data_IF_848760740136
#
_entry.id   IF_848760740136
#
_cell.length_a   1.000
_cell.length_b   1.000
_cell.length_c   1.000
_cell.angle_alpha   90.00
_cell.angle_beta   90.00
_cell.angle_gamma   90.00
#
_symmetry.space_group_name_H-M   'P 1'
#
loop_
_entity.id
_entity.type
_entity.pdbx_description
1 polymer ?
#
# COMPACT_ATOMS: atom_id res chain seq x y z
N UNK A 1 28.76 10.40 -57.60
CA UNK A 1 27.73 11.77 -57.16
C UNK A 1 26.32 11.26 -57.30
N UNK A 2 25.29 10.99 -56.30
CA UNK A 2 25.28 12.07 -55.10
C UNK A 2 25.71 11.25 -53.82
N UNK A 3 26.50 11.50 -52.42
CA UNK A 3 26.01 11.36 -51.13
C UNK A 3 24.76 12.35 -50.56
N UNK A 4 23.95 11.71 -49.93
CA UNK A 4 22.88 12.65 -49.23
C UNK A 4 23.06 12.58 -47.80
N UNK A 5 24.02 13.61 -47.60
CA UNK A 5 23.95 13.65 -46.27
C UNK A 5 23.00 14.16 -45.28
N UNK A 6 22.63 13.62 -44.28
CA UNK A 6 21.02 13.95 -43.07
C UNK A 6 21.86 13.93 -41.71
N UNK A 7 21.55 15.28 -41.44
CA UNK A 7 21.83 16.18 -40.53
C UNK A 7 21.19 15.64 -39.47
N UNK A 8 21.86 15.53 -38.57
CA UNK A 8 21.97 15.03 -36.86
C UNK A 8 21.03 16.58 -36.01
N UNK A 9 20.33 16.65 -35.31
CA UNK A 9 19.98 17.97 -34.21
C UNK A 9 20.53 18.02 -33.49
N UNK A 10 20.88 19.19 -33.39
CA UNK A 10 21.86 19.70 -32.00
C UNK A 10 21.34 19.64 -30.43
N UNK A 11 21.95 19.04 -29.82
CA UNK A 11 22.38 18.58 -28.60
C UNK A 11 22.05 19.78 -27.63
N UNK A 12 20.97 19.95 -26.62
CA UNK A 12 21.01 21.18 -25.96
C UNK A 12 21.27 20.84 -24.65
N UNK A 13 22.48 21.10 -23.80
CA UNK A 13 22.63 20.96 -22.43
C UNK A 13 21.53 22.64 -21.82
N UNK A 14 21.61 22.46 -20.75
CA UNK A 14 21.16 23.39 -19.57
C UNK A 14 22.49 23.52 -18.87
N UNK A 15 23.51 24.70 -18.55
CA UNK A 15 24.53 24.93 -18.17
C UNK A 15 24.21 24.90 -16.56
N UNK A 16 25.07 24.03 -15.79
CA UNK A 16 25.43 25.04 -14.13
C UNK A 16 25.37 26.19 -14.08
N UNK A 17 24.60 26.99 -13.27
CA UNK A 17 24.73 28.23 -12.59
C UNK A 17 25.28 27.85 -10.55
N UNK A 18 26.23 28.23 -10.24
CA UNK A 18 27.28 28.40 -9.30
C UNK A 18 26.74 29.99 -9.03
N UNK A 19 26.15 30.06 -7.59
CA UNK A 19 26.67 30.98 -6.84
C UNK A 19 25.28 30.66 -5.60
N UNK A 20 25.47 30.50 -3.83
CA UNK A 20 26.20 30.81 -3.04
C UNK A 20 25.89 31.94 -2.20
N UNK A 21 25.49 31.76 -0.98
CA UNK A 21 25.79 32.65 0.01
C UNK A 21 24.77 33.10 0.52
N UNK A 22 23.45 33.21 1.45
CA UNK A 22 22.96 34.22 2.70
C UNK A 22 22.14 32.94 3.85
N UNK A 23 23.07 32.19 5.06
CA UNK A 23 23.21 32.18 6.44
C UNK A 23 21.50 33.19 6.99
N UNK A 24 21.30 32.30 7.61
CA UNK A 24 20.71 32.56 8.52
C UNK A 24 19.88 31.36 9.59
N UNK A 25 20.86 31.38 10.65
CA UNK A 25 20.34 30.17 11.88
C UNK A 25 19.57 30.87 13.39
N UNK A 26 19.26 30.39 14.07
CA UNK A 26 17.82 29.60 14.74
C UNK A 26 17.49 31.06 15.22
N UNK A 27 15.81 30.64 15.93
CA UNK A 27 15.50 31.35 16.73
C UNK A 27 15.38 30.26 17.67
N UNK A 28 15.77 30.36 18.90
CA UNK A 28 15.41 29.65 20.28
C UNK A 28 14.48 30.27 21.22
N UNK A 29 13.96 29.70 22.58
CA UNK A 29 13.78 30.13 23.17
C UNK A 29 12.85 30.86 24.10
N UNK A 30 11.27 30.38 24.14
CA UNK A 30 11.06 31.36 25.95
C UNK A 30 9.87 29.91 26.07
N UNK A 31 9.95 29.01 26.79
CA UNK A 31 9.22 28.75 28.18
C UNK A 31 8.37 29.94 28.67
N UNK A 32 6.97 29.74 29.35
CA UNK A 32 6.64 30.08 30.26
C UNK A 32 5.98 29.31 31.05
N UNK A 33 5.93 29.64 32.33
CA UNK A 33 5.56 29.38 33.34
C UNK A 33 4.08 29.18 34.18
N UNK A 34 3.94 27.96 34.90
CA UNK A 34 3.14 27.78 35.71
C UNK A 34 2.07 29.34 36.48
N UNK A 35 0.53 29.60 36.99
CA UNK A 35 0.38 29.49 38.47
C UNK A 35 -0.21 28.31 39.05
N UNK A 36 -0.35 27.46 39.72
CA UNK A 36 -0.39 27.80 40.94
C UNK A 36 -1.80 28.13 41.90
N UNK A 37 -2.60 26.92 42.06
CA UNK A 37 -3.29 27.04 43.24
C UNK A 37 -4.75 27.86 43.49
N UNK A 38 -5.83 26.90 43.81
CA UNK A 38 -6.56 27.45 45.15
C UNK A 38 -7.41 27.16 45.41
N UNK A 39 -7.81 25.98 46.35
CA UNK A 39 -8.99 25.48 47.30
C UNK A 39 -10.60 26.13 47.05
N UNK A 40 -11.55 25.24 47.45
CA UNK A 40 -11.94 24.65 48.31
C UNK A 40 -13.60 23.81 48.46
N UNK A 41 -13.45 22.29 48.52
CA UNK A 41 -14.80 22.41 49.25
C UNK A 41 -16.29 23.15 49.04
N UNK A 42 -17.29 22.19 49.12
CA UNK A 42 -18.64 22.39 49.63
C UNK A 42 -19.17 20.58 49.11
N UNK A 43 -20.08 19.61 50.50
CA UNK A 43 -20.61 18.29 50.41
C UNK A 43 -21.58 18.80 50.24
N UNK A 44 -22.45 18.25 49.72
CA UNK A 44 -24.31 18.02 49.73
C UNK A 44 -24.77 16.81 49.17
N UNK A 45 -25.06 15.81 50.51
CA UNK A 45 -25.79 14.32 50.61
C UNK A 45 -27.15 15.06 50.09
N UNK A 46 -27.53 13.94 49.05
CA UNK A 46 -28.94 13.17 49.44
C UNK A 46 -29.06 11.92 48.76
N UNK A 47 -30.62 11.32 49.69
CA UNK A 47 -30.26 9.77 49.75
C UNK A 47 -30.59 8.75 48.62
N UNK A 48 -30.30 7.58 49.10
CA UNK A 48 -30.53 5.63 48.70
C UNK A 48 -32.07 6.14 48.59
N UNK A 49 -32.41 5.21 47.57
CA UNK A 49 -34.02 4.16 47.10
C UNK A 49 -33.41 2.94 46.88
N UNK A 50 -33.80 1.79 47.23
CA UNK A 50 -33.80 0.40 47.34
C UNK A 50 -34.91 -0.22 46.75
N UNK A 51 -35.01 -1.27 45.90
CA UNK A 51 -35.91 -2.30 45.92
C UNK A 51 -36.44 -2.09 44.37
N UNK A 52 -36.13 -2.83 43.52
CA UNK A 52 -36.62 -4.30 43.79
C UNK A 52 -36.26 -5.17 42.90
N UNK A 53 -35.83 -6.89 43.08
CA UNK A 53 -35.71 -8.10 42.30
C UNK A 53 -36.69 -8.31 41.17
N UNK A 54 -36.34 -8.62 39.94
CA UNK A 54 -36.56 -9.88 39.54
C UNK A 54 -35.78 -10.35 38.28
N UNK A 55 -35.93 -12.18 38.10
CA UNK A 55 -35.18 -12.86 37.56
C UNK A 55 -35.77 -12.35 35.95
N UNK A 56 -34.79 -13.38 35.01
CA UNK A 56 -35.25 -13.51 33.87
C UNK A 56 -33.88 -14.84 33.45
N UNK A 57 -34.36 -15.95 33.59
CA UNK A 57 -33.25 -16.71 33.13
C UNK A 57 -34.63 -17.17 31.49
N UNK A 58 -33.70 -16.67 30.31
CA UNK A 58 -34.01 -17.04 29.25
C UNK A 58 -32.72 -17.33 28.04
N UNK A 59 -32.37 -19.34 28.24
CA UNK A 59 -31.93 -19.88 27.00
C UNK A 59 -32.44 -19.02 26.01
N UNK A 60 -31.20 -18.64 25.03
CA UNK A 60 -30.62 -20.16 24.02
C UNK A 60 -29.84 -19.71 22.74
N UNK A 61 -29.39 -20.20 21.96
CA UNK A 61 -29.25 -21.77 21.35
C UNK A 61 -27.26 -22.13 21.13
N UNK A 62 -27.38 -23.34 22.17
CA UNK A 62 -26.12 -23.84 21.01
C UNK A 62 -26.99 -24.35 19.88
N UNK A 63 -25.72 -23.70 18.53
CA UNK A 63 -25.84 -24.21 17.01
C UNK A 63 -25.25 -25.35 17.01
N UNK A 64 -25.83 -26.80 16.65
CA UNK A 64 -25.47 -27.31 15.88
C UNK A 64 -25.73 -27.81 14.44
N UNK A 65 -25.44 -26.79 13.70
CA UNK A 65 -25.61 -27.11 12.12
C UNK A 65 -24.62 -26.89 11.06
N UNK A 66 -24.30 -28.13 10.71
CA UNK A 66 -22.84 -27.49 9.64
C UNK A 66 -23.75 -26.63 8.20
N UNK A 67 -22.31 -26.31 7.55
CA UNK A 67 -22.84 -25.81 6.73
C UNK A 67 -21.46 -25.65 5.28
N UNK A 68 -21.34 -27.21 4.91
CA UNK A 68 -20.89 -27.44 3.15
C UNK A 68 -18.89 -26.23 3.33
N UNK A 69 -18.42 -26.90 4.10
CA UNK A 69 -16.73 -26.55 3.34
C UNK A 69 -17.18 -27.51 2.01
N UNK A 70 -17.72 -26.93 1.04
CA UNK A 70 -16.85 -27.42 -0.82
C UNK A 70 -16.17 -26.09 -0.63
N UNK A 71 -14.75 -26.27 -0.14
CA UNK A 71 -13.63 -25.08 -0.94
C UNK A 71 -13.86 -25.79 -2.90
N UNK A 72 -14.43 -24.34 -2.98
CA UNK A 72 -14.49 -24.27 -4.28
C UNK A 72 -13.70 -23.56 -4.56
N UNK A 73 -12.39 -23.66 -4.84
CA UNK A 73 -11.18 -23.35 -5.00
C UNK A 73 -11.76 -22.12 -6.03
N UNK A 74 -11.36 -20.51 -5.90
CA UNK A 74 -12.05 -19.69 -6.41
C UNK A 74 -11.33 -19.47 -8.13
N UNK A 75 -10.20 -20.02 -8.16
CA UNK A 75 -9.13 -20.23 -9.08
C UNK A 75 -9.61 -20.84 -10.26
N UNK A 76 -10.09 -20.81 -10.84
CA UNK A 76 -11.07 -21.27 -11.99
C UNK A 76 -9.72 -21.63 -13.26
N UNK A 77 -9.58 -22.82 -14.42
CA UNK A 77 -8.76 -22.46 -15.45
C UNK A 77 -8.20 -20.95 -16.31
N UNK A 78 -9.72 -20.93 -16.66
CA UNK A 78 -10.10 -19.64 -17.59
C UNK A 78 -9.57 -18.11 -16.89
N UNK A 79 -9.84 -18.24 -15.21
CA UNK A 79 -9.04 -17.34 -14.57
C UNK A 79 -7.65 -17.21 -14.60
N UNK A 80 -7.17 -18.42 -14.25
CA UNK A 80 -5.79 -18.54 -14.20
C UNK A 80 -4.78 -18.06 -15.58
N UNK A 81 -5.61 -18.32 -17.07
CA UNK A 81 -5.22 -17.61 -17.79
C UNK A 81 -5.16 -16.70 -18.06
N UNK A 82 -5.99 -16.15 -17.82
CA UNK A 82 -6.35 -14.54 -17.97
C UNK A 82 -4.96 -13.41 -16.53
N UNK A 83 -4.99 -14.20 -15.90
CA UNK A 83 -4.44 -14.00 -14.57
C UNK A 83 -2.85 -13.96 -14.80
N UNK A 84 -2.34 -14.88 -15.45
CA UNK A 84 -1.02 -15.34 -16.70
C UNK A 84 -1.12 -14.09 -17.42
N UNK A 85 -2.33 -13.35 -18.39
CA UNK A 85 -1.88 -12.82 -19.40
C UNK A 85 -1.65 -11.34 -18.65
N UNK A 86 -2.70 -10.94 -17.57
CA UNK A 86 -2.27 -9.70 -16.70
C UNK A 86 -1.07 -9.78 -16.24
N UNK A 87 -0.58 -10.56 -15.41
CA UNK A 87 1.04 -10.81 -15.05
C UNK A 87 1.69 -10.04 -15.88
N UNK A 88 1.85 -10.79 -17.63
CA UNK A 88 2.65 -10.46 -17.76
C UNK A 88 2.45 -9.31 -19.20
N UNK A 89 1.43 -8.60 -18.93
CA UNK A 89 1.18 -7.25 -19.90
C UNK A 89 1.90 -6.49 -19.71
N UNK A 90 2.29 -6.39 -18.36
CA UNK A 90 3.45 -5.40 -18.56
C UNK A 90 4.66 -5.92 -17.49
N UNK A 91 5.79 -5.24 -17.66
CA UNK A 91 7.53 -5.52 -17.06
C UNK A 91 7.13 -5.74 -15.74
N UNK A 92 6.02 -4.98 -15.24
CA UNK A 92 6.20 -4.47 -13.58
C UNK A 92 4.40 -4.20 -13.27
N UNK A 93 3.86 -5.09 -12.69
CA UNK A 93 2.95 -5.23 -12.44
C UNK A 93 2.24 -5.02 -11.19
N UNK A 94 1.33 -3.86 -10.36
CA UNK A 94 1.14 -3.73 -9.19
C UNK A 94 -0.35 -4.04 -9.04
N UNK A 95 -0.71 -5.06 -8.28
CA UNK A 95 -2.08 -5.21 -7.63
C UNK A 95 -2.11 -4.49 -6.62
N UNK A 96 -2.77 -3.92 -6.46
CA UNK A 96 -3.29 -2.82 -5.41
C UNK A 96 -4.60 -2.25 -4.85
N UNK A 97 -5.06 -1.60 -3.64
CA UNK A 97 -5.85 -1.49 -3.12
C UNK A 97 -5.94 0.48 -3.54
N UNK A 98 -7.46 0.56 -4.75
CA UNK A 98 -7.11 2.14 -5.75
C UNK A 98 -6.24 1.91 -6.21
N UNK A 99 -5.74 2.95 -6.93
CA UNK A 99 -4.98 3.26 -8.33
C UNK A 99 -3.96 4.01 -7.96
N UNK A 100 -2.88 4.03 -8.43
CA UNK A 100 -1.57 4.98 -8.46
C UNK A 100 -1.90 6.44 -7.74
N UNK A 101 -2.68 7.29 -8.69
CA UNK A 101 -3.43 8.13 -8.45
C UNK A 101 -4.10 8.49 -7.23
N UNK A 102 -5.14 7.33 -6.65
CA UNK A 102 -5.71 7.35 -5.48
C UNK A 102 -5.94 6.44 -4.91
N UNK A 103 -4.29 5.86 -3.86
CA UNK A 103 -4.80 4.68 -3.41
C UNK A 103 -5.29 4.64 -2.06
N UNK A 104 -6.32 3.61 -1.69
CA UNK A 104 -7.16 3.84 -0.46
C UNK A 104 -6.61 3.12 0.38
N UNK A 105 -5.55 2.64 0.49
CA UNK A 105 -4.29 1.87 1.23
C UNK A 105 -3.58 2.13 1.94
N UNK A 106 -2.64 2.29 3.21
CA UNK A 106 -1.43 2.81 3.30
C UNK A 106 -0.54 1.81 2.66
N UNK A 107 -0.64 0.43 2.94
CA UNK A 107 0.38 -0.22 2.36
C UNK A 107 0.87 -0.20 1.00
N UNK A 108 -0.72 0.02 -0.05
CA UNK A 108 -0.74 0.12 -1.53
C UNK A 108 -0.22 1.84 -1.72
N UNK A 109 0.01 2.77 -1.35
CA UNK A 109 0.62 3.77 -1.09
C UNK A 109 2.00 3.44 -0.97
N UNK A 110 2.19 2.87 -0.17
CA UNK A 110 4.47 2.76 0.27
C UNK A 110 4.94 2.10 -0.99
N UNK A 111 3.85 1.07 -1.74
CA UNK A 111 4.68 0.37 -2.68
C UNK A 111 4.29 1.56 -3.93
N UNK A 112 3.28 1.85 -4.13
CA UNK A 112 3.15 2.99 -5.28
C UNK A 112 4.23 3.93 -5.29
N UNK A 113 4.95 4.50 -3.80
CA UNK A 113 6.17 5.33 -3.66
C UNK A 113 7.06 5.12 -4.17
N UNK A 114 7.37 3.77 -3.54
CA UNK A 114 8.79 2.96 -3.50
C UNK A 114 9.12 3.27 -5.65
N UNK A 115 7.92 2.45 -6.10
CA UNK A 115 7.82 2.49 -7.60
C UNK A 115 8.30 3.35 -8.45
N UNK A 116 7.38 4.76 -8.36
CA UNK A 116 7.77 6.05 -8.30
C UNK A 116 9.18 6.96 -8.17
N UNK A 117 9.54 6.86 -6.68
CA UNK A 117 10.72 7.29 -6.76
C UNK A 117 12.76 5.95 -7.31
N UNK A 118 12.35 4.85 -7.85
CA UNK A 118 12.69 4.16 -8.88
C UNK A 118 12.63 4.74 -10.12
N UNK A 119 11.63 5.22 -10.68
CA UNK A 119 11.28 6.03 -11.76
C UNK A 119 11.07 5.05 -12.54
N UNK A 120 10.42 3.43 -12.17
CA UNK A 120 10.26 2.65 -12.94
C UNK A 120 8.23 2.91 -13.17
N UNK A 121 8.36 2.46 -14.67
CA UNK A 121 6.91 2.24 -15.50
C UNK A 121 6.41 1.18 -14.82
N UNK A 122 5.22 1.31 -14.39
CA UNK A 122 4.10 -0.17 -13.53
C UNK A 122 2.90 0.24 -14.19
N UNK A 123 2.16 -0.93 -14.04
CA UNK A 123 1.09 -1.18 -14.43
C UNK A 123 0.11 -1.22 -12.97
N UNK A 124 -0.97 -0.57 -12.87
CA UNK A 124 -1.69 -1.03 -11.26
C UNK A 124 -2.85 -1.09 -12.20
N UNK A 125 -3.16 -2.33 -11.37
CA UNK A 125 -4.83 -2.94 -11.16
C UNK A 125 -5.55 -2.77 -9.83
N UNK A 126 -6.61 -2.26 -10.13
CA UNK A 126 -7.21 -2.33 -8.64
C UNK A 126 -8.09 -3.41 -8.25
N UNK A 127 -7.73 -3.89 -7.38
CA UNK A 127 -8.65 -5.41 -6.74
C UNK A 127 -9.96 -4.84 -6.24
N UNK A 128 -10.45 -3.66 -5.67
CA UNK A 128 -11.58 -3.83 -5.23
C UNK A 128 -12.75 -3.78 -6.09
N UNK A 129 -12.50 -3.57 -7.48
CA UNK A 129 -13.51 -3.21 -8.75
C UNK A 129 -13.79 -5.09 -9.06
N UNK A 130 -13.28 -5.73 -8.64
CA UNK A 130 -12.92 -7.78 -8.94
C UNK A 130 -13.06 -8.43 -8.04
N UNK A 131 -14.01 -9.04 -7.56
CA UNK A 131 -14.24 -10.04 -6.23
C UNK A 131 -13.22 -11.16 -6.78
N UNK A 132 -13.48 -11.80 -7.64
CA UNK A 132 -13.24 -12.69 -8.24
C UNK A 132 -11.95 -12.87 -8.95
N UNK A 133 -11.08 -11.48 -9.35
CA UNK A 133 -9.96 -11.48 -9.24
C UNK A 133 -9.04 -11.71 -8.17
N UNK A 134 -9.48 -10.49 -6.95
CA UNK A 134 -9.13 -10.74 -5.63
C UNK A 134 -9.27 -11.72 -5.19
N UNK A 135 -9.78 -12.80 -5.36
CA UNK A 135 -9.75 -14.04 -4.54
C UNK A 135 -8.68 -15.14 -5.43
N UNK A 136 -8.74 -15.03 -6.72
CA UNK A 136 -8.06 -15.90 -7.34
C UNK A 136 -6.84 -15.12 -7.73
N UNK A 137 -6.02 -14.05 -7.56
CA UNK A 137 -5.12 -13.71 -7.18
C UNK A 137 -4.28 -14.02 -5.81
N UNK A 138 -5.21 -14.61 -5.12
CA UNK A 138 -4.48 -14.56 -3.06
C UNK A 138 -4.30 -16.47 -3.82
N UNK A 139 -5.20 -17.21 -4.89
CA UNK A 139 -4.48 -18.34 -4.46
C UNK A 139 -3.53 -18.26 -5.93
N UNK A 140 -3.34 -18.09 -6.75
CA UNK A 140 -2.65 -17.86 -7.96
C UNK A 140 -1.26 -17.59 -7.28
N UNK A 141 -0.62 -16.83 -6.20
CA UNK A 141 0.91 -16.11 -5.83
C UNK A 141 0.66 -17.04 -4.56
N UNK A 142 -0.10 -17.78 -3.89
CA UNK A 142 -0.55 -18.49 -2.41
C UNK A 142 -0.20 -17.12 -1.41
N UNK A 143 -0.41 -15.89 -1.73
CA UNK A 143 0.15 -15.12 -0.96
C UNK A 143 -1.36 -14.33 -0.55
N UNK A 144 -2.12 -14.19 0.75
CA UNK A 144 -3.37 -14.20 1.70
C UNK A 144 -3.54 -12.17 1.18
N UNK A 145 -2.25 -11.05 1.29
CA UNK A 145 -2.48 -9.89 1.59
C UNK A 145 -2.33 -9.35 0.10
N UNK A 146 -2.74 -8.15 0.11
CA UNK A 146 -2.56 -6.53 -0.79
C UNK A 146 -1.93 -5.78 0.01
N UNK A 147 -0.80 -4.96 -1.09
CA UNK A 147 -0.62 -4.57 -2.41
C UNK A 147 0.18 -6.38 -2.72
N UNK A 148 0.26 -6.70 -3.95
CA UNK A 148 1.51 -7.74 -4.59
C UNK A 148 1.85 -7.12 -6.10
N UNK A 149 3.07 -7.29 -5.98
CA UNK A 149 3.75 -6.98 -6.63
C UNK A 149 4.41 -8.16 -7.73
N UNK A 150 4.37 -7.85 -9.49
CA UNK A 150 4.65 -8.87 -10.21
C UNK A 150 5.91 -7.71 -10.91
N UNK A 151 6.77 -8.65 -10.96
CA UNK A 151 8.10 -8.60 -12.33
C UNK A 151 8.29 -9.34 -13.25
N UNK A 152 8.80 -9.28 -14.63
CA UNK A 152 8.63 -9.70 -15.57
C UNK A 152 7.44 -11.18 -15.30
N UNK A 153 6.48 -11.16 -14.97
CA UNK A 153 5.41 -12.53 -14.83
C UNK A 153 5.37 -12.75 -13.80
N UNK A 154 6.68 -13.00 -13.14
CA UNK A 154 6.78 -13.64 -11.46
C UNK A 154 6.42 -12.50 -10.23
N UNK A 155 5.87 -13.47 -9.11
CA UNK A 155 5.60 -13.11 -7.99
C UNK A 155 6.68 -12.70 -7.43
N UNK A 156 6.75 -11.37 -7.10
CA UNK A 156 7.97 -10.68 -6.40
C UNK A 156 7.59 -10.69 -4.41
N UNK A 157 6.77 -10.17 -4.47
CA UNK A 157 6.15 -9.75 -3.29
C UNK A 157 4.82 -8.83 -2.67
N UNK A 158 5.05 -9.17 -1.05
CA UNK A 158 3.75 -7.62 -1.10
C UNK A 158 4.93 -6.57 -0.17
N UNK A 159 3.97 -5.79 0.43
CA UNK A 159 4.29 -4.42 1.23
C UNK A 159 5.93 -4.74 1.59
N UNK A 160 5.89 -5.62 2.73
CA UNK A 160 6.99 -5.29 3.71
C UNK A 160 8.56 -6.13 2.82
N UNK A 161 8.37 -7.14 2.24
CA UNK A 161 9.50 -7.49 1.11
C UNK A 161 9.78 -6.37 0.25
N UNK A 162 9.28 -5.82 -0.32
CA UNK A 162 9.33 -4.91 -1.75
C UNK A 162 10.13 -3.47 -0.53
N UNK A 163 9.75 -3.23 0.65
CA UNK A 163 10.12 -1.98 1.40
C UNK A 163 11.56 -2.62 1.74
N UNK A 164 11.74 -3.85 2.17
CA UNK A 164 12.97 -4.03 2.66
C UNK A 164 13.89 -4.48 1.42
N UNK A 165 13.27 -5.07 0.01
CA UNK A 165 13.86 -5.29 -0.87
C UNK A 165 14.44 -3.86 -1.63
N UNK A 166 13.96 -2.49 -1.50
CA UNK A 166 13.87 -1.37 -1.89
C UNK A 166 14.83 -0.93 -0.83
N UNK A 167 15.54 -1.19 0.26
CA UNK A 167 16.22 -0.52 1.24
C UNK A 167 17.88 -1.09 1.33
N UNK A 168 17.59 -2.50 0.48
CA UNK A 168 18.71 -3.46 0.61
C UNK A 168 19.39 -3.27 -0.99
N UNK A 169 18.51 -2.35 -1.88
CA UNK A 169 19.04 -2.55 -3.35
C UNK A 169 18.41 -3.21 -4.04
N UNK A 170 18.11 -4.27 -3.67
CA UNK A 170 18.21 -5.91 -4.54
C UNK A 170 16.53 -5.15 -5.28
N UNK A 171 16.30 -4.67 -5.08
CA UNK A 171 14.63 -4.08 -5.67
C UNK A 171 14.99 -3.69 -7.16
N UNK A 172 15.75 -2.94 -7.02
CA UNK A 172 16.25 -1.79 -8.38
C UNK A 172 17.28 -2.90 -9.43
N UNK A 173 17.84 -3.98 -9.07
CA UNK A 173 18.80 -4.69 -9.67
C UNK A 173 17.86 -5.67 -10.55
N UNK A 174 16.78 -6.27 -9.42
CA UNK A 174 15.40 -6.59 -9.93
C UNK A 174 14.90 -6.29 -11.10
N UNK A 175 14.54 -5.22 -11.08
CA UNK A 175 14.26 -4.09 -12.02
C UNK A 175 14.32 -3.93 -13.41
N UNK A 176 15.87 -3.50 -12.82
CA UNK A 176 16.74 -2.88 -14.10
C UNK A 176 16.97 -4.33 -15.01
N UNK A 177 16.72 -5.15 -14.64
CA UNK A 177 16.82 -6.70 -14.64
C UNK A 177 15.94 -7.04 -15.78
N UNK A 178 15.07 -6.76 -15.75
CA UNK A 178 13.43 -7.11 -16.00
C UNK A 178 13.50 -5.96 -17.02
N UNK A 179 13.82 -4.66 -17.61
CA UNK A 179 13.64 -3.90 -18.30
C UNK A 179 14.89 -3.74 -19.05
N UNK A 180 15.48 -4.46 -19.18
CA UNK A 180 16.62 -4.94 -20.08
C UNK A 180 16.66 -6.03 -20.97
N UNK A 181 15.41 -6.74 -20.35
CA UNK A 181 14.94 -8.58 -20.94
C UNK A 181 14.63 -8.10 -22.08
#
# INVERSE_FOLDING_TARGET
MALRSLKTPPFVTPTTVVSSSIINKPRSFRFFSKPSASLAVHNLHQPISIIRSNLIPKLKPSSPAAKFRCSASALTPQLRDTLEKLVNSEKVVLFMKGTRDFPMCGFSNTVVQILKNLNVPFEDVNILENEMLRQGLKEYSNWPTFPQLYIDGEFFGGCDITLEAFQSGELQEVVERAICS
#
